data_IF_469365063704
#
_entry.id   IF_469365063704
#
_cell.length_a   1.000
_cell.length_b   1.000
_cell.length_c   1.000
_cell.angle_alpha   90.00
_cell.angle_beta   90.00
_cell.angle_gamma   90.00
#
_symmetry.space_group_name_H-M   'P 1'
#
loop_
_entity.id
_entity.type
_entity.pdbx_description
1 polymer ?
#
# COMPACT_ATOMS: atom_id res chain seq x y z
N UNK A 1 -24.90 -2.71 6.91
CA UNK A 1 -24.81 -1.20 6.90
C UNK A 1 -25.01 -0.10 5.80
N UNK A 2 -25.43 0.92 6.08
CA UNK A 2 -25.93 1.84 5.17
C UNK A 2 -24.78 2.63 4.48
N UNK A 3 -25.02 2.19 3.17
CA UNK A 3 -24.14 3.32 2.14
C UNK A 3 -24.15 4.86 2.54
N UNK A 4 -22.88 4.88 2.63
CA UNK A 4 -22.23 6.62 2.45
C UNK A 4 -21.34 6.65 1.57
N UNK A 5 -21.43 7.76 0.28
CA UNK A 5 -20.73 7.46 -0.66
C UNK A 5 -19.21 9.06 0.34
N UNK A 6 -19.65 9.16 0.97
CA UNK A 6 -18.71 10.42 1.35
C UNK A 6 -17.38 9.67 1.96
N UNK A 7 -17.37 8.64 2.41
CA UNK A 7 -16.10 7.37 3.19
C UNK A 7 -16.60 6.00 2.28
N UNK A 8 -15.01 5.74 2.38
CA UNK A 8 -14.39 4.73 1.69
C UNK A 8 -15.39 3.22 2.10
N UNK A 9 -16.04 2.67 1.32
CA UNK A 9 -16.68 1.67 1.30
C UNK A 9 -16.20 0.51 2.06
N UNK A 10 -14.76 0.03 2.14
CA UNK A 10 -14.05 -0.93 2.73
C UNK A 10 -13.76 -0.44 4.37
N UNK A 11 -14.07 -1.95 4.81
CA UNK A 11 -14.24 -2.29 6.65
C UNK A 11 -13.26 -1.36 7.31
N UNK A 12 -12.03 -1.65 6.50
CA UNK A 12 -10.44 -1.10 7.61
C UNK A 12 -10.52 -0.36 6.62
N UNK A 13 -9.97 1.23 7.25
CA UNK A 13 -9.66 2.24 6.64
C UNK A 13 -8.34 3.02 7.43
N UNK A 14 -7.17 2.57 6.70
CA UNK A 14 -6.28 3.43 7.07
C UNK A 14 -6.08 4.64 6.73
N UNK A 15 -5.41 5.37 8.01
CA UNK A 15 -5.24 6.90 7.92
C UNK A 15 -3.79 7.15 8.19
N UNK A 16 -2.82 7.91 6.61
CA UNK A 16 -1.80 8.16 6.94
C UNK A 16 -1.80 9.53 7.02
N UNK A 17 -0.78 10.19 7.98
CA UNK A 17 -0.56 11.58 7.72
C UNK A 17 0.62 11.96 7.17
N UNK A 18 0.50 12.77 6.50
CA UNK A 18 1.62 14.02 5.32
C UNK A 18 1.39 14.72 5.75
N UNK A 19 2.63 16.26 5.59
CA UNK A 19 2.31 17.49 5.62
C UNK A 19 1.85 17.95 4.59
N UNK A 20 1.61 17.84 3.51
CA UNK A 20 1.09 18.06 2.57
C UNK A 20 0.13 16.85 1.43
N UNK A 21 -0.80 16.83 1.87
CA UNK A 21 -1.52 15.98 1.15
C UNK A 21 -2.01 15.70 -0.25
N UNK A 22 -1.93 16.94 -1.11
CA UNK A 22 -2.03 16.94 -2.43
C UNK A 22 -0.76 16.60 -2.96
N UNK A 23 0.66 16.60 -2.46
CA UNK A 23 1.33 15.94 -2.61
C UNK A 23 2.02 14.72 -2.91
N UNK A 24 1.62 14.31 -1.88
CA UNK A 24 1.58 13.17 -1.34
C UNK A 24 0.93 12.25 -2.23
N UNK A 25 -0.17 12.77 -2.17
CA UNK A 25 -0.61 11.92 -3.74
C UNK A 25 -0.38 11.99 -4.42
N UNK A 26 0.20 13.12 -5.02
CA UNK A 26 0.57 13.07 -6.29
C UNK A 26 1.77 11.94 -6.51
N UNK A 27 2.67 11.74 -5.53
CA UNK A 27 3.55 10.81 -5.51
C UNK A 27 3.85 9.31 -5.82
N UNK A 28 2.64 9.24 -4.30
CA UNK A 28 1.65 7.78 -4.06
C UNK A 28 1.03 7.02 -5.80
N UNK A 29 0.53 8.24 -6.66
CA UNK A 29 0.10 8.38 -8.14
C UNK A 29 0.73 7.36 -8.93
N UNK A 30 1.95 8.03 -8.51
CA UNK A 30 2.95 8.14 -9.64
C UNK A 30 3.90 7.02 -9.27
N UNK A 31 4.36 6.68 -8.44
CA UNK A 31 5.34 5.72 -7.65
C UNK A 31 4.64 4.20 -7.50
N UNK A 32 3.36 4.71 -7.02
CA UNK A 32 2.79 2.77 -6.68
C UNK A 32 1.34 2.40 -7.43
N UNK A 33 1.07 3.70 -7.98
CA UNK A 33 -0.28 3.71 -9.42
C UNK A 33 -1.27 3.65 -8.27
N UNK A 34 -1.30 4.17 -7.55
CA UNK A 34 -2.77 4.36 -6.75
C UNK A 34 -3.76 5.60 -7.58
N UNK A 35 -4.93 5.97 -7.14
CA UNK A 35 -5.40 6.55 -7.85
C UNK A 35 -6.33 7.25 -6.77
N UNK A 36 -6.35 8.64 -6.98
CA UNK A 36 -7.30 9.59 -5.55
C UNK A 36 -9.11 9.35 -6.10
N UNK A 37 -9.86 9.27 -4.97
CA UNK A 37 -11.61 8.60 -4.67
C UNK A 37 -11.97 9.99 -4.39
N UNK A 38 -11.87 10.65 -3.65
CA UNK A 38 -12.15 11.89 -3.37
C UNK A 38 -11.52 12.90 -2.40
N UNK A 39 -11.25 14.08 -2.49
CA UNK A 39 -10.59 15.12 -1.94
C UNK A 39 -11.56 16.46 -1.03
N UNK A 40 -10.81 16.59 0.29
CA UNK A 40 -11.70 17.58 0.73
C UNK A 40 -10.69 18.41 0.96
N UNK A 41 -11.09 19.64 0.40
CA UNK A 41 -9.84 20.53 0.11
C UNK A 41 -8.56 19.90 0.10
N UNK A 42 -7.22 20.28 0.47
CA UNK A 42 -6.29 20.35 0.54
C UNK A 42 -5.65 19.26 2.11
N UNK A 43 -6.55 19.17 3.08
CA UNK A 43 -6.60 18.73 4.01
C UNK A 43 -6.81 17.30 4.73
N UNK A 44 -7.48 16.54 3.61
CA UNK A 44 -7.93 15.06 3.48
C UNK A 44 -8.16 14.31 2.23
N UNK A 45 -8.02 13.31 2.06
CA UNK A 45 -7.86 12.76 0.43
C UNK A 45 -7.72 11.48 0.51
N UNK A 46 -9.09 10.59 -0.18
CA UNK A 46 -8.87 8.99 0.14
C UNK A 46 -8.25 8.70 -1.31
N UNK A 47 -7.94 7.81 -0.71
CA UNK A 47 -6.95 6.76 -2.27
C UNK A 47 -7.56 5.46 -2.66
N UNK A 48 -7.14 4.77 -3.37
CA UNK A 48 -7.61 3.46 -3.89
C UNK A 48 -6.28 3.36 -3.97
N UNK A 49 -6.74 1.66 -3.64
CA UNK A 49 -5.33 0.78 -4.27
C UNK A 49 -5.89 -0.30 -4.55
N UNK A 50 -6.21 -0.55 -6.11
CA UNK A 50 -7.21 -1.48 -6.18
C UNK A 50 -8.49 -1.56 -5.97
N UNK A 51 -8.68 -2.44 -5.08
CA UNK A 51 -10.12 -2.27 -4.43
C UNK A 51 -9.78 -1.82 -2.51
N UNK A 52 -8.91 -2.21 -2.48
CA UNK A 52 -8.60 -1.45 -1.44
C UNK A 52 -8.78 0.22 -1.03
N UNK A 53 -8.54 0.83 0.23
CA UNK A 53 -8.93 2.02 0.17
C UNK A 53 -8.03 2.42 1.67
N UNK A 54 -7.25 3.57 1.43
CA UNK A 54 -7.11 4.35 2.87
C UNK A 54 -6.83 5.94 2.54
N UNK A 55 -6.64 6.69 3.95
CA UNK A 55 -7.52 8.27 3.75
C UNK A 55 -6.09 8.79 3.78
N UNK A 56 -5.38 9.80 3.43
CA UNK A 56 -4.38 10.81 3.77
C UNK A 56 -4.96 12.11 4.27
N UNK A 57 -4.09 12.31 5.10
CA UNK A 57 -4.86 13.05 6.16
C UNK A 57 -3.20 14.10 6.33
N UNK A 58 -3.82 15.97 6.45
CA UNK A 58 -2.55 16.57 6.99
C UNK A 58 -2.39 15.99 8.02
N UNK A 59 -1.00 16.23 7.96
CA UNK A 59 -0.08 16.78 10.03
C UNK A 59 1.04 16.07 9.56
N UNK A 60 1.45 15.93 10.57
CA UNK A 60 2.89 15.35 10.88
C UNK A 60 3.79 13.78 10.69
N UNK A 61 4.02 13.42 9.88
CA UNK A 61 4.35 12.01 10.11
C UNK A 61 5.28 11.71 11.17
N UNK A 62 5.70 10.94 12.21
CA UNK A 62 6.00 10.20 13.05
C UNK A 62 6.08 8.94 12.26
N UNK A 63 7.44 9.00 12.68
CA UNK A 63 8.47 7.57 11.96
C UNK A 63 8.09 6.44 12.65
N UNK A 64 7.50 5.75 12.18
CA UNK A 64 6.52 4.23 12.67
C UNK A 64 7.09 2.61 11.99
N UNK A 65 8.33 2.45 12.49
CA UNK A 65 8.69 1.11 11.49
C UNK A 65 8.17 -0.55 12.30
N UNK A 66 7.02 -0.37 13.09
CA UNK A 66 6.46 -1.32 13.34
C UNK A 66 4.63 -1.43 12.54
N UNK A 67 4.71 -0.60 11.81
CA UNK A 67 3.71 -0.70 11.13
C UNK A 67 3.92 -0.45 9.81
N UNK A 68 3.57 -1.20 8.84
CA UNK A 68 3.31 -0.95 7.18
C UNK A 68 1.78 -1.34 6.67
N UNK A 69 2.31 -0.73 5.40
CA UNK A 69 0.95 -1.08 5.02
C UNK A 69 1.06 -2.29 3.43
N UNK A 70 0.78 -3.36 3.31
CA UNK A 70 0.91 -4.55 2.46
C UNK A 70 -0.62 -4.40 1.51
N UNK A 71 0.14 -4.68 0.24
CA UNK A 71 -0.54 -3.70 -0.91
C UNK A 71 -0.37 -4.79 -2.28
N UNK A 72 -1.56 -5.72 -2.62
CA UNK A 72 -1.24 -6.99 -3.24
C UNK A 72 -1.34 -6.27 -4.93
N UNK A 73 -0.16 -6.94 -5.65
CA UNK A 73 0.50 -5.93 -7.12
C UNK A 73 -0.04 -7.18 -8.04
N UNK A 74 0.15 -6.86 -9.46
CA UNK A 74 -0.13 -7.79 -10.53
C UNK A 74 1.28 -8.43 -10.88
N UNK A 75 2.17 -7.38 -10.70
CA UNK A 75 3.26 -7.62 -11.33
C UNK A 75 4.70 -7.16 -10.36
N UNK A 76 5.47 -7.40 -9.49
CA UNK A 76 6.34 -7.07 -7.80
C UNK A 76 6.92 -6.67 -8.78
N UNK A 77 7.59 -7.18 -10.10
CA UNK A 77 8.64 -6.30 -10.34
C UNK A 77 8.56 -4.94 -11.24
N UNK A 78 7.57 -5.35 -11.83
CA UNK A 78 7.28 -3.82 -12.47
C UNK A 78 6.85 -2.52 -11.88
N UNK A 79 6.45 -3.09 -11.15
CA UNK A 79 5.81 -2.49 -9.88
C UNK A 79 6.90 -1.36 -8.93
N UNK A 80 7.91 -2.52 -8.72
CA UNK A 80 9.49 -2.16 -8.30
C UNK A 80 10.14 -1.20 -9.03
N UNK A 81 9.91 -1.29 -10.36
CA UNK A 81 10.29 -0.36 -11.20
C UNK A 81 9.91 0.91 -11.50
N UNK A 82 8.80 1.11 -11.78
CA UNK A 82 7.63 2.05 -11.30
C UNK A 82 8.14 2.91 -10.34
N UNK A 83 8.16 2.39 -9.67
CA UNK A 83 8.32 3.22 -7.72
C UNK A 83 9.65 3.29 -7.88
N UNK A 84 10.80 2.51 -8.48
CA UNK A 84 12.33 3.15 -8.55
C UNK A 84 12.53 4.52 -8.92
N UNK A 85 12.02 4.18 -10.19
CA UNK A 85 11.85 5.29 -11.41
C UNK A 85 11.23 6.84 -10.96
N UNK A 86 10.51 6.56 -10.29
CA UNK A 86 9.18 7.86 -9.23
C UNK A 86 10.12 8.11 -8.26
N UNK A 87 11.23 7.81 -7.86
CA UNK A 87 12.04 8.38 -6.84
C UNK A 87 12.08 7.29 -5.29
N UNK A 88 10.68 6.08 -5.23
CA UNK A 88 10.51 5.74 -3.97
C UNK A 88 12.07 5.07 -3.39
N UNK A 89 12.20 4.81 -2.02
CA UNK A 89 13.44 4.50 -2.04
C UNK A 89 13.10 2.41 -1.54
N UNK A 90 13.74 2.22 -2.46
CA UNK A 90 13.30 0.47 -2.43
C UNK A 90 14.38 -0.01 -1.23
N UNK A 91 13.92 -1.06 -0.29
CA UNK A 91 15.05 -1.41 0.78
C UNK A 91 14.56 -2.76 0.56
N UNK A 92 14.18 -3.45 0.05
CA UNK A 92 14.22 -4.89 -0.47
C UNK A 92 13.75 -5.07 -1.98
N UNK A 93 14.29 -5.30 -3.00
CA UNK A 93 13.84 -6.15 -4.27
C UNK A 93 13.16 -6.95 -4.05
N UNK A 94 12.76 -7.51 -5.63
CA UNK A 94 12.01 -8.67 -5.49
C UNK A 94 12.27 -9.86 -4.87
N UNK A 95 11.65 -10.52 -4.09
CA UNK A 95 12.45 -11.69 -3.58
C UNK A 95 10.90 -12.68 -3.43
N UNK A 96 11.21 -14.18 -4.05
CA UNK A 96 10.34 -15.30 -4.12
C UNK A 96 10.36 -15.55 -2.59
N UNK A 97 9.27 -16.17 -1.91
CA UNK A 97 8.95 -16.80 -0.77
C UNK A 97 8.41 -17.77 -0.90
N UNK A 98 8.52 -18.98 -0.02
CA UNK A 98 8.27 -20.03 0.07
C UNK A 98 6.85 -20.75 0.03
N UNK A 99 6.29 -19.51 0.04
CA UNK A 99 4.84 -19.10 0.76
C UNK A 99 4.07 -18.69 -0.61
N UNK A 100 4.77 -18.95 -1.47
CA UNK A 100 3.90 -18.48 -2.94
C UNK A 100 4.02 -17.15 -3.26
N UNK A 101 5.01 -16.28 -2.48
CA UNK A 101 4.50 -15.02 -3.24
C UNK A 101 5.54 -14.41 -3.38
N UNK A 102 5.31 -13.25 -4.56
CA UNK A 102 7.22 -12.33 -4.40
C UNK A 102 6.68 -10.93 -4.29
N UNK A 103 7.12 -10.52 -3.12
CA UNK A 103 7.11 -9.27 -2.43
C UNK A 103 8.86 -8.17 -2.73
N UNK A 104 8.24 -6.73 -2.21
CA UNK A 104 9.15 -5.87 -2.27
C UNK A 104 9.14 -4.96 -1.14
N UNK A 105 9.86 -4.32 -0.46
CA UNK A 105 9.80 -3.45 0.13
C UNK A 105 9.71 -1.65 -0.12
N UNK A 106 8.92 -1.14 0.00
CA UNK A 106 9.63 0.44 -0.03
C UNK A 106 9.06 1.06 0.85
N UNK A 107 10.08 2.64 0.97
CA UNK A 107 9.55 3.78 1.65
C UNK A 107 9.35 5.12 0.53
N UNK A 108 7.85 5.43 1.07
CA UNK A 108 7.77 6.84 0.00
C UNK A 108 8.45 7.90 0.09
N UNK A 109 8.33 9.37 -0.16
CA UNK A 109 9.08 10.56 -0.31
C UNK A 109 8.81 11.05 1.50
N UNK A 110 7.84 10.56 2.22
CA UNK A 110 7.68 11.09 3.52
C UNK A 110 8.11 9.94 5.04
N UNK A 111 8.85 8.47 4.30
CA UNK A 111 8.61 7.63 4.99
C UNK A 111 7.51 7.06 5.67
N UNK A 112 6.84 6.26 5.04
CA UNK A 112 5.85 5.54 5.57
C UNK A 112 6.30 4.35 4.42
N UNK A 113 6.12 3.01 5.19
CA UNK A 113 6.56 1.98 4.89
C UNK A 113 5.63 1.14 3.90
N UNK A 114 5.99 0.74 2.72
CA UNK A 114 4.87 -0.30 2.11
C UNK A 114 5.89 -1.49 1.73
N UNK A 115 4.88 -2.28 1.70
CA UNK A 115 5.17 -3.91 1.28
C UNK A 115 4.17 -4.25 0.15
N UNK A 116 4.70 -4.86 -1.36
CA UNK A 116 3.89 -4.80 -2.20
C UNK A 116 4.19 -6.65 -2.87
N UNK A 117 3.15 -7.15 -2.67
CA UNK A 117 3.24 -8.67 -2.82
C UNK A 117 2.20 -9.36 -4.29
N UNK A 118 3.03 -9.87 -4.94
CA UNK A 118 2.53 -10.36 -5.94
C UNK A 118 2.45 -12.03 -5.79
N UNK A 119 0.88 -13.18 -6.17
CA UNK A 119 0.89 -14.17 -5.95
C UNK A 119 1.15 -14.83 -6.75
N UNK A 120 1.93 -15.60 -6.91
CA UNK A 120 2.62 -16.35 -7.61
C UNK A 120 1.73 -17.56 -7.97
N UNK A 121 1.75 -18.52 -7.38
CA UNK A 121 0.73 -19.50 -7.00
C UNK A 121 0.30 -20.27 -5.77
N UNK A 122 -1.20 -20.89 -5.59
CA UNK A 122 -1.89 -21.34 -4.13
C UNK A 122 -0.46 -22.04 -3.80
N UNK A 123 -0.22 -21.78 -2.75
CA UNK A 123 0.50 -23.13 -1.32
C UNK A 123 -0.48 -23.11 -0.33
N UNK A 124 -0.42 -24.72 0.31
CA UNK A 124 -0.93 -25.17 0.69
C UNK A 124 0.01 -24.51 2.48
N UNK A 125 -0.21 -24.08 3.02
CA UNK A 125 0.31 -23.11 4.27
C UNK A 125 1.05 -24.41 5.35
N UNK A 126 0.37 -25.52 5.50
CA UNK A 126 1.40 -25.89 6.15
C UNK A 126 2.55 -26.96 5.55
N UNK A 127 2.82 -26.58 4.28
CA UNK A 127 4.30 -26.57 3.56
C UNK A 127 5.30 -25.90 4.16
N UNK A 128 5.02 -24.81 4.97
CA UNK A 128 5.91 -23.39 4.98
C UNK A 128 5.90 -23.00 6.25
N UNK A 129 4.83 -23.99 7.50
CA UNK A 129 5.12 -23.90 8.56
C UNK A 129 3.73 -22.99 9.20
N UNK A 130 2.78 -22.62 7.82
CA UNK A 130 1.44 -22.71 8.62
C UNK A 130 0.32 -23.43 9.07
N UNK A 131 -0.35 -22.95 10.21
CA UNK A 131 -1.73 -23.87 10.17
C UNK A 131 -2.79 -23.16 9.62
N UNK A 132 -3.88 -23.74 8.74
CA UNK A 132 -5.05 -23.35 8.43
C UNK A 132 -5.92 -23.30 9.25
N UNK A 133 -6.76 -22.51 9.95
CA UNK A 133 -7.78 -22.45 10.81
C UNK A 133 -8.88 -22.56 10.18
N UNK A 134 -9.08 -21.29 9.39
CA UNK A 134 -10.42 -21.11 8.30
C UNK A 134 -10.55 -20.72 7.28
N UNK A 135 -10.14 -21.46 6.01
CA UNK A 135 -9.76 -20.77 4.83
C UNK A 135 -11.23 -20.77 4.11
#
# INVERSE_FOLDING_TARGET
>A
MRHNRSVPPCLVIPNLCYPDPAAAANCLMEAFGFTVRLRIGNHRIQMRAGEGCFTIREGNIMPNQSCFLQVRVEDAHAHCERARKAGAKIHTEPQDYEYGERQYDAEDFHGHRWNFTESLRDVKPESWGGTSVNL
#
